data_IF_681718272969
#
_entry.id   IF_681718272969
#
_cell.length_a   1.000
_cell.length_b   1.000
_cell.length_c   1.000
_cell.angle_alpha   90.00
_cell.angle_beta   90.00
_cell.angle_gamma   90.00
#
_symmetry.space_group_name_H-M   'P 1'
#
loop_
_entity.id
_entity.type
_entity.pdbx_description
1 polymer ?
#
# COMPACT_ATOMS: atom_id res chain seq x y z
N UNK A 1 -30.34 -70.08 -12.70
CA UNK A 1 -29.60 -69.17 -12.07
C UNK A 1 -29.74 -67.96 -13.57
N UNK A 2 -30.16 -66.89 -12.76
CA UNK A 2 -29.84 -65.39 -14.06
C UNK A 2 -29.61 -64.16 -13.32
N UNK A 3 -28.62 -63.99 -13.64
CA UNK A 3 -28.06 -62.66 -12.26
C UNK A 3 -28.52 -61.44 -13.05
N UNK A 4 -29.09 -60.79 -11.98
CA UNK A 4 -29.71 -59.30 -11.99
C UNK A 4 -28.38 -58.39 -11.99
N UNK A 5 -27.64 -57.88 -13.12
CA UNK A 5 -27.17 -56.75 -12.85
C UNK A 5 -27.63 -55.76 -12.20
N UNK A 6 -27.23 -54.93 -11.22
CA UNK A 6 -27.00 -53.87 -10.98
C UNK A 6 -26.47 -52.55 -12.09
N UNK A 7 -27.30 -51.65 -12.22
CA UNK A 7 -26.78 -50.54 -13.11
C UNK A 7 -26.82 -49.62 -11.59
N UNK A 8 -25.66 -49.27 -11.67
CA UNK A 8 -25.11 -48.05 -10.57
C UNK A 8 -25.27 -46.72 -11.09
N UNK A 9 -26.46 -45.84 -11.13
CA UNK A 9 -26.36 -44.99 -11.46
C UNK A 9 -25.25 -43.72 -10.91
N UNK A 10 -24.06 -43.48 -11.66
CA UNK A 10 -23.13 -42.48 -11.20
C UNK A 10 -23.73 -41.12 -11.35
N UNK A 11 -24.18 -40.31 -10.13
CA UNK A 11 -24.58 -39.07 -9.95
C UNK A 11 -23.11 -38.26 -10.25
N UNK A 12 -23.08 -37.61 -11.72
CA UNK A 12 -21.72 -36.55 -11.72
C UNK A 12 -22.33 -35.51 -11.03
N UNK A 13 -21.32 -35.10 -9.34
CA UNK A 13 -21.32 -34.06 -8.77
C UNK A 13 -20.60 -32.89 -9.95
N UNK A 14 -21.08 -32.12 -10.67
CA UNK A 14 -20.33 -30.73 -11.06
C UNK A 14 -20.14 -30.19 -9.64
N UNK A 15 -18.85 -30.12 -8.86
CA UNK A 15 -18.71 -29.04 -8.63
C UNK A 15 -18.10 -28.11 -9.23
N UNK A 16 -19.08 -26.83 -9.18
CA UNK A 16 -18.94 -25.27 -9.92
C UNK A 16 -17.94 -25.25 -8.68
N UNK A 17 -16.74 -24.51 -8.86
CA UNK A 17 -16.17 -23.73 -8.03
C UNK A 17 -16.73 -22.66 -7.79
N UNK A 18 -16.51 -21.93 -6.80
CA UNK A 18 -16.90 -20.62 -6.35
C UNK A 18 -16.57 -19.83 -7.83
N UNK A 19 -17.28 -18.98 -8.76
CA UNK A 19 -16.93 -17.81 -9.18
C UNK A 19 -16.22 -16.79 -8.25
N UNK A 20 -15.01 -16.72 -8.39
CA UNK A 20 -14.56 -15.82 -7.44
C UNK A 20 -14.55 -14.97 -8.03
N UNK A 21 -15.12 -14.03 -7.05
CA UNK A 21 -15.87 -12.74 -6.84
C UNK A 21 -14.86 -11.40 -6.87
N UNK A 22 -14.90 -10.71 -7.83
CA UNK A 22 -14.02 -9.04 -7.77
C UNK A 22 -13.63 -8.83 -6.88
N UNK A 23 -13.22 -8.02 -6.53
CA UNK A 23 -12.68 -7.40 -4.70
C UNK A 23 -13.82 -6.72 -4.45
N UNK A 24 -14.32 -6.56 -3.16
CA UNK A 24 -15.37 -5.96 -2.93
C UNK A 24 -14.86 -5.03 -2.17
N UNK A 25 -14.10 -4.01 -2.60
CA UNK A 25 -13.47 -2.78 -2.60
C UNK A 25 -13.47 -1.79 -3.39
N UNK A 26 -14.14 -0.50 -2.99
CA UNK A 26 -14.29 1.01 -4.12
C UNK A 26 -13.99 2.05 -3.30
N UNK A 27 -13.85 2.77 -4.05
CA UNK A 27 -13.89 4.25 -4.12
C UNK A 27 -14.56 4.89 -3.82
N UNK A 28 -15.94 5.99 -2.78
CA UNK A 28 -16.79 6.36 -3.21
C UNK A 28 -16.37 7.54 -2.22
N UNK A 29 -16.11 9.20 -2.85
CA UNK A 29 -16.54 9.69 -1.88
C UNK A 29 -15.50 9.88 -1.56
N UNK A 30 -14.86 10.30 -0.08
CA UNK A 30 -13.55 10.44 0.71
C UNK A 30 -12.56 8.98 1.18
N UNK A 31 -13.71 8.07 0.93
CA UNK A 31 -13.34 6.93 1.42
C UNK A 31 -13.59 5.67 0.96
N UNK A 32 -12.67 4.30 1.02
CA UNK A 32 -12.82 2.94 0.76
C UNK A 32 -13.81 2.65 1.35
N UNK A 33 -14.98 1.98 0.29
CA UNK A 33 -15.93 1.23 1.17
C UNK A 33 -16.16 -0.44 0.71
N UNK A 34 -16.37 -1.37 1.72
CA UNK A 34 -16.88 -2.63 1.26
C UNK A 34 -18.13 -2.98 0.84
N UNK A 35 -18.69 -3.98 0.25
CA UNK A 35 -19.82 -4.35 -0.62
C UNK A 35 -21.08 -4.41 0.70
N UNK A 36 -20.55 -4.11 1.86
CA UNK A 36 -21.78 -3.69 2.91
C UNK A 36 -21.69 -2.11 2.86
N UNK A 37 -21.12 -1.48 2.40
CA UNK A 37 -21.15 -0.47 2.48
C UNK A 37 -20.34 0.65 3.73
N UNK A 38 -19.58 -0.45 4.69
CA UNK A 38 -18.74 -0.06 5.62
C UNK A 38 -17.49 0.87 4.56
N UNK A 39 -16.93 2.05 5.98
CA UNK A 39 -15.63 2.68 5.99
C UNK A 39 -14.64 1.69 5.93
N UNK A 40 -13.53 1.44 4.76
CA UNK A 40 -12.18 0.85 5.20
C UNK A 40 -11.11 1.21 5.39
N UNK A 41 -10.92 1.42 6.39
CA UNK A 41 -9.39 1.96 6.39
C UNK A 41 -7.38 1.15 6.09
N UNK A 42 -7.37 1.45 5.03
CA UNK A 42 -6.32 0.45 4.42
C UNK A 42 -4.70 0.70 5.29
N UNK A 43 -4.45 -0.09 5.84
CA UNK A 43 -2.98 -0.01 6.75
C UNK A 43 -2.11 -1.15 5.90
N UNK A 44 -0.91 -1.34 5.79
CA UNK A 44 -0.30 -2.14 4.77
C UNK A 44 1.75 -1.53 4.91
N UNK A 45 2.21 -2.07 3.72
CA UNK A 45 3.25 -2.50 3.55
C UNK A 45 3.49 -2.16 1.92
N UNK A 46 4.80 -1.51 1.54
CA UNK A 46 5.62 -1.78 0.07
C UNK A 46 5.81 -3.40 0.29
N UNK A 47 5.66 -4.02 -0.75
CA UNK A 47 6.58 -5.40 -0.86
C UNK A 47 7.21 -5.46 -2.52
N UNK A 48 8.66 -6.00 -2.35
CA UNK A 48 9.50 -5.98 -2.14
C UNK A 48 10.76 -4.65 -2.03
N UNK A 49 11.68 -4.40 -1.35
CA UNK A 49 12.68 -3.69 -2.21
C UNK A 49 13.36 -4.46 -2.58
N UNK A 50 14.11 -5.61 -2.65
CA UNK A 50 14.52 -6.90 -3.71
C UNK A 50 14.11 -7.51 -4.42
N UNK A 51 12.27 -6.89 -4.91
CA UNK A 51 12.36 -6.86 -5.97
C UNK A 51 12.67 -6.09 -7.08
N UNK A 52 13.08 -5.22 -7.25
CA UNK A 52 13.59 -4.56 -7.95
C UNK A 52 14.66 -4.73 -8.92
N UNK A 53 15.66 -5.82 -8.51
CA UNK A 53 16.39 -6.27 -9.59
C UNK A 53 16.13 -7.93 -9.72
N UNK A 54 17.01 -8.67 -10.76
CA UNK A 54 16.83 -10.00 -11.01
C UNK A 54 17.00 -10.65 -9.29
N UNK A 55 16.93 -11.79 -9.30
CA UNK A 55 15.78 -12.57 -9.89
C UNK A 55 14.06 -11.84 -10.48
N UNK A 56 13.97 -10.78 -9.60
CA UNK A 56 12.21 -9.98 -9.58
C UNK A 56 11.63 -11.01 -8.23
N UNK A 57 11.21 -11.77 -7.96
CA UNK A 57 10.66 -12.72 -7.23
C UNK A 57 10.73 -13.40 -6.07
N UNK A 58 11.17 -12.63 -5.10
CA UNK A 58 11.47 -12.93 -3.85
C UNK A 58 10.62 -13.44 -2.94
N UNK A 59 9.26 -13.57 -3.06
CA UNK A 59 8.19 -13.68 -2.33
C UNK A 59 8.12 -15.27 -3.03
N UNK A 60 8.38 -16.13 -2.06
CA UNK A 60 8.86 -17.69 -2.77
C UNK A 60 7.29 -18.49 -1.80
N UNK A 61 7.04 -17.91 -0.84
CA UNK A 61 5.94 -18.74 0.21
C UNK A 61 4.84 -17.99 0.81
N UNK A 62 3.98 -18.55 0.74
CA UNK A 62 3.28 -18.24 1.66
C UNK A 62 2.78 -17.36 3.17
N UNK A 63 4.06 -18.43 3.85
CA UNK A 63 4.37 -18.25 5.42
C UNK A 63 4.66 -16.55 5.25
N UNK A 64 5.53 -15.90 4.18
CA UNK A 64 6.05 -14.60 4.18
C UNK A 64 5.27 -13.67 4.30
N UNK A 65 3.86 -14.08 4.06
CA UNK A 65 3.03 -12.84 4.37
C UNK A 65 2.15 -12.91 5.94
N UNK A 66 2.30 -14.10 6.73
CA UNK A 66 2.02 -14.57 8.05
C UNK A 66 1.92 -13.19 8.95
N UNK A 67 3.01 -12.69 8.72
CA UNK A 67 3.09 -11.35 9.90
C UNK A 67 2.60 -10.31 9.56
N UNK A 68 1.90 -9.64 8.02
CA UNK A 68 1.05 -8.77 7.91
C UNK A 68 0.02 -9.15 8.56
N UNK A 69 -0.64 -10.51 8.42
CA UNK A 69 -1.76 -10.84 8.92
C UNK A 69 -2.10 -10.01 10.52
N UNK A 70 -1.00 -11.05 10.86
CA UNK A 70 -0.64 -10.73 11.99
C UNK A 70 -0.22 -9.71 12.98
N UNK A 71 -0.24 -8.62 12.03
CA UNK A 71 0.30 -7.76 12.41
C UNK A 71 -1.17 -6.27 12.02
N UNK A 72 -2.42 -7.09 11.97
CA UNK A 72 -3.23 -6.39 11.43
C UNK A 72 -3.41 -5.62 10.19
N UNK A 73 -2.62 -5.46 9.30
CA UNK A 73 -2.59 -5.26 7.76
C UNK A 73 -3.66 -5.97 7.08
N UNK A 74 -4.30 -4.98 6.43
CA UNK A 74 -5.38 -5.58 5.32
C UNK A 74 -4.96 -4.65 3.98
N UNK A 75 -4.08 -3.96 3.37
CA UNK A 75 -3.38 -4.18 2.28
C UNK A 75 -1.75 -4.38 1.85
N UNK A 76 -1.70 -4.53 0.60
CA UNK A 76 -0.42 -4.59 0.59
C UNK A 76 -0.07 -4.10 -1.20
N UNK A 77 0.99 -2.59 -0.88
CA UNK A 77 1.58 -2.18 -2.06
C UNK A 77 2.63 -3.26 -2.89
N UNK A 78 2.14 -3.68 -3.74
CA UNK A 78 3.33 -5.04 -4.34
C UNK A 78 3.70 -4.62 -5.80
N UNK A 79 4.90 -4.54 -5.61
CA UNK A 79 5.79 -4.09 -7.05
C UNK A 79 5.89 -5.24 -7.89
N UNK A 80 5.49 -4.35 -9.22
CA UNK A 80 5.07 -5.14 -10.43
C UNK A 80 6.25 -4.19 -11.01
N UNK A 81 7.62 -4.90 -11.67
CA UNK A 81 8.50 -4.95 -12.53
C UNK A 81 8.27 -5.19 -13.55
N UNK A 82 8.16 -3.76 -14.72
CA UNK A 82 8.18 -4.22 -16.41
C UNK A 82 9.26 -4.88 -16.59
N UNK A 83 10.06 -4.32 -16.23
CA UNK A 83 11.17 -5.17 -17.20
C UNK A 83 11.48 -6.93 -16.75
N UNK A 84 11.08 -7.52 -15.88
CA UNK A 84 10.62 -8.74 -15.53
C UNK A 84 9.58 -9.58 -16.26
N UNK A 85 8.46 -8.66 -17.03
CA UNK A 85 7.30 -9.16 -17.42
C UNK A 85 7.68 -9.13 -19.08
N UNK A 86 8.12 -8.16 -19.30
CA UNK A 86 8.29 -7.96 -21.17
C UNK A 86 10.20 -7.38 -21.00
N UNK A 87 11.17 -8.65 -21.05
CA UNK A 87 12.28 -8.21 -20.95
C UNK A 87 13.15 -7.93 -22.53
N UNK A 88 12.04 -8.21 -23.36
CA UNK A 88 12.84 -7.59 -24.85
C UNK A 88 11.47 -7.56 -25.73
N UNK A 89 11.27 -6.47 -26.54
CA UNK A 89 9.74 -5.95 -26.97
C UNK A 89 9.03 -6.89 -27.53
N UNK A 90 7.79 -6.92 -26.98
CA UNK A 90 7.00 -7.93 -27.26
C UNK A 90 7.12 -9.57 -27.13
N UNK A 91 8.09 -9.65 -26.41
CA UNK A 91 8.38 -10.82 -25.47
C UNK A 91 8.15 -11.26 -24.29
N UNK A 92 6.99 -11.80 -24.00
CA UNK A 92 6.35 -11.52 -22.38
C UNK A 92 6.99 -12.99 -21.57
N UNK A 93 7.25 -12.40 -20.21
CA UNK A 93 7.29 -13.83 -19.37
C UNK A 93 6.47 -13.81 -18.56
N UNK A 94 4.97 -15.01 -19.31
CA UNK A 94 4.00 -15.41 -17.98
C UNK A 94 4.52 -16.16 -16.70
N UNK A 95 5.77 -16.36 -16.80
CA UNK A 95 5.64 -17.09 -15.40
C UNK A 95 5.99 -16.03 -14.17
N UNK A 96 6.80 -14.60 -14.58
CA UNK A 96 6.33 -13.70 -13.62
C UNK A 96 4.75 -13.38 -13.36
N UNK A 97 3.79 -13.35 -14.58
CA UNK A 97 2.47 -12.96 -13.97
C UNK A 97 1.64 -14.37 -13.13
N UNK A 98 2.24 -15.96 -13.70
CA UNK A 98 1.87 -16.65 -12.53
C UNK A 98 2.31 -16.55 -11.22
N UNK A 99 3.90 -16.21 -10.76
CA UNK A 99 4.15 -15.63 -9.62
C UNK A 99 3.65 -14.36 -9.08
N UNK A 100 2.61 -13.65 -9.63
CA UNK A 100 2.03 -12.33 -9.25
C UNK A 100 1.08 -12.70 -8.79
N UNK A 101 -0.27 -13.80 -9.72
CA UNK A 101 -0.88 -14.27 -9.45
C UNK A 101 -0.94 -15.32 -8.01
N UNK A 102 -0.30 -16.39 -7.70
CA UNK A 102 0.31 -16.87 -6.70
C UNK A 102 0.59 -15.97 -5.19
N UNK A 103 1.15 -14.97 -5.49
CA UNK A 103 1.13 -13.42 -4.29
C UNK A 103 0.21 -13.19 -4.00
N UNK A 104 -1.23 -13.03 -4.80
CA UNK A 104 -2.13 -12.50 -4.88
C UNK A 104 -3.25 -13.54 -4.25
N UNK A 105 -3.34 -14.58 -4.82
CA UNK A 105 -3.46 -16.03 -3.51
C UNK A 105 -3.26 -15.87 -2.18
N UNK A 106 -2.41 -15.68 -2.10
CA UNK A 106 -1.71 -15.98 -0.66
C UNK A 106 -1.95 -15.08 -0.04
N UNK A 107 -2.43 -13.25 -0.48
CA UNK A 107 -2.74 -12.27 0.49
C UNK A 107 -4.27 -12.13 0.27
N UNK A 108 -4.63 -13.40 -0.56
CA UNK A 108 -6.33 -13.18 -0.15
C UNK A 108 -6.95 -14.63 0.49
N UNK A 109 -6.03 -15.50 1.08
CA UNK A 109 -6.43 -16.90 1.76
C UNK A 109 -5.94 -15.72 3.49
N UNK A 110 -5.57 -14.49 3.32
CA UNK A 110 -4.96 -13.71 4.80
C UNK A 110 -6.06 -12.35 4.46
N UNK A 111 -6.97 -12.73 3.84
CA UNK A 111 -7.85 -11.22 3.66
C UNK A 111 -7.36 -10.38 3.17
N UNK A 112 -6.09 -9.99 2.94
CA UNK A 112 -4.96 -8.94 2.68
C UNK A 112 -5.33 -8.54 1.28
N UNK A 113 -6.06 -7.46 0.89
CA UNK A 113 -5.86 -6.63 -0.66
C UNK A 113 -4.43 -6.48 -1.49
N UNK A 114 -4.87 -5.96 -2.67
CA UNK A 114 -3.32 -5.78 -3.07
C UNK A 114 -3.61 -4.61 -4.14
N UNK A 115 -2.57 -3.62 -3.92
CA UNK A 115 -2.58 -2.71 -4.91
C UNK A 115 -1.38 -3.51 -5.69
N UNK A 116 -1.63 -3.07 -7.12
CA UNK A 116 -0.54 -3.70 -8.55
C UNK A 116 0.14 -2.68 -8.69
N UNK A 117 1.54 -2.27 -8.01
CA UNK A 117 2.15 -1.21 -8.40
C UNK A 117 3.19 -1.04 -9.54
N UNK A 118 2.95 -0.38 -10.56
CA UNK A 118 3.93 -0.53 -11.62
C UNK A 118 5.27 0.55 -11.38
N UNK A 119 6.11 -0.06 -10.67
CA UNK A 119 7.42 0.47 -9.68
C UNK A 119 8.56 0.71 -11.08
N UNK A 120 8.76 1.66 -10.58
CA UNK A 120 10.18 2.48 -11.01
C UNK A 120 10.64 3.32 -10.46
N UNK A 121 12.14 3.09 -10.12
CA UNK A 121 12.98 4.01 -9.86
C UNK A 121 14.08 4.47 -10.79
N UNK A 122 14.20 5.92 -11.14
CA UNK A 122 15.14 6.69 -12.27
C UNK A 122 15.12 5.62 -13.43
N UNK A 123 13.53 5.34 -13.88
CA UNK A 123 13.32 4.76 -15.13
C UNK A 123 14.21 3.41 -15.20
N UNK A 124 15.05 2.73 -15.25
CA UNK A 124 15.91 1.88 -15.77
C UNK A 124 17.11 1.33 -15.02
N UNK A 125 17.21 0.30 -14.69
CA UNK A 125 18.38 -0.36 -14.38
C UNK A 125 19.66 -0.33 -14.59
N UNK A 126 19.28 0.24 -16.23
CA UNK A 126 20.00 0.88 -17.31
C UNK A 126 20.14 1.76 -17.29
N UNK A 127 19.76 3.32 -16.13
CA UNK A 127 19.97 4.44 -16.50
C UNK A 127 20.37 4.95 -15.13
N UNK A 128 20.48 6.42 -14.69
CA UNK A 128 21.19 6.84 -14.16
C UNK A 128 22.09 6.25 -13.26
N UNK A 129 22.98 5.71 -14.33
CA UNK A 129 24.67 5.00 -14.13
C UNK A 129 24.88 4.07 -13.51
N UNK A 130 23.65 3.19 -13.92
CA UNK A 130 23.42 1.99 -13.93
C UNK A 130 22.22 1.84 -12.23
N UNK A 131 21.98 2.66 -11.75
CA UNK A 131 21.34 2.61 -10.55
C UNK A 131 19.75 2.41 -10.28
N UNK A 132 19.46 2.86 -11.56
CA UNK A 132 17.65 2.66 -11.33
C UNK A 132 17.12 1.05 -11.41
N UNK A 133 15.74 1.03 -11.75
CA UNK A 133 15.07 -0.06 -11.74
C UNK A 133 13.66 0.55 -12.71
N UNK A 134 12.72 -0.33 -12.59
CA UNK A 134 11.41 -0.56 -13.46
C UNK A 134 11.74 -0.83 -14.80
N UNK A 135 11.71 0.09 -16.03
CA UNK A 135 11.45 0.18 -17.26
C UNK A 135 12.71 -1.11 -17.57
N UNK A 136 12.56 -2.05 -18.72
CA UNK A 136 13.30 -2.63 -19.08
C UNK A 136 13.93 -2.19 -20.21
N UNK A 137 15.97 -2.22 -20.37
CA UNK A 137 16.51 -1.78 -20.73
C UNK A 137 16.10 -1.02 -22.65
N UNK A 138 14.93 -1.90 -23.35
CA UNK A 138 14.58 -1.54 -24.83
C UNK A 138 13.89 -0.09 -24.77
N UNK A 139 13.09 0.34 -23.29
CA UNK A 139 12.11 1.12 -23.58
C UNK A 139 13.35 2.43 -22.85
N UNK A 140 14.65 2.63 -22.46
CA UNK A 140 15.66 3.81 -22.58
C UNK A 140 15.86 4.08 -23.60
N UNK A 141 15.04 5.15 -24.48
CA UNK A 141 15.58 5.88 -25.47
C UNK A 141 16.67 6.32 -26.24
N UNK A 142 16.96 5.41 -27.49
CA UNK A 142 17.86 5.45 -28.55
C UNK A 142 19.22 6.36 -28.62
N UNK A 143 18.92 7.82 -27.87
CA UNK A 143 19.39 8.89 -27.78
C UNK A 143 20.41 8.99 -26.12
N UNK A 144 19.85 8.04 -25.24
CA UNK A 144 20.44 7.94 -24.14
C UNK A 144 21.40 7.01 -23.88
N UNK A 145 22.35 6.51 -23.67
CA UNK A 145 23.39 5.53 -24.15
C UNK A 145 23.16 5.02 -22.58
N UNK A 146 22.84 3.53 -22.75
CA UNK A 146 22.85 2.38 -21.35
C UNK A 146 23.98 2.18 -20.49
N UNK A 147 23.88 2.20 -19.31
CA UNK A 147 24.83 1.91 -17.91
C UNK A 147 24.22 0.61 -17.72
N UNK A 148 25.85 -0.16 -17.91
CA UNK A 148 26.06 -1.69 -16.84
C UNK A 148 25.04 -1.14 -15.40
N UNK A 149 24.36 -1.81 -15.58
CA UNK A 149 23.38 -1.86 -13.88
C UNK A 149 24.75 -2.39 -13.06
N UNK A 150 24.31 -1.42 -12.02
CA UNK A 150 25.26 -1.25 -10.87
C UNK A 150 24.76 -1.00 -9.37
N UNK A 151 24.47 -2.05 -8.87
CA UNK A 151 23.26 -1.94 -7.30
C UNK A 151 24.34 -2.00 -5.87
N UNK A 152 25.31 -0.94 -5.79
CA UNK A 152 26.33 -1.04 -5.58
C UNK A 152 26.09 -0.04 -4.79
N UNK A 153 26.55 -0.08 -3.28
CA UNK A 153 26.25 1.10 -2.03
C UNK A 153 27.07 2.33 -2.95
N UNK A 154 28.43 1.74 -3.34
CA UNK A 154 29.43 2.68 -3.68
C UNK A 154 29.27 3.55 -4.75
N UNK A 155 28.82 3.12 -5.32
CA UNK A 155 27.79 3.97 -6.59
C UNK A 155 26.44 4.53 -6.52
N UNK A 156 25.98 4.54 -5.66
CA UNK A 156 24.47 4.22 -5.84
C UNK A 156 23.39 5.00 -4.55
N UNK A 157 24.47 4.96 -3.21
CA UNK A 157 24.07 5.77 -2.02
C UNK A 157 23.44 6.91 -2.29
N UNK A 158 23.48 7.59 -3.37
CA UNK A 158 22.77 8.98 -3.97
C UNK A 158 21.94 8.72 -4.83
N UNK A 159 21.56 7.76 -5.32
CA UNK A 159 20.42 7.01 -6.53
C UNK A 159 19.73 8.28 -6.78
N UNK A 160 18.96 9.06 -5.70
CA UNK A 160 17.73 9.29 -5.71
C UNK A 160 18.29 11.51 -6.41
N UNK A 161 19.29 11.66 -5.65
CA UNK A 161 19.91 12.70 -5.93
C UNK A 161 20.39 13.34 -7.28
N UNK A 162 21.04 11.59 -7.45
CA UNK A 162 21.68 11.32 -9.28
C UNK A 162 20.45 11.76 -10.06
N UNK A 163 19.29 10.86 -10.05
CA UNK A 163 18.63 10.75 -10.93
C UNK A 163 17.58 11.99 -11.13
N UNK A 164 17.37 12.96 -9.69
CA UNK A 164 16.53 14.11 -9.70
C UNK A 164 17.48 14.92 -10.45
N UNK A 165 18.66 15.07 -10.63
CA UNK A 165 19.26 16.14 -11.24
C UNK A 165 19.97 15.13 -13.08
N UNK A 166 19.65 14.56 -13.19
CA UNK A 166 20.22 13.31 -14.58
C UNK A 166 19.58 14.43 -15.65
N UNK A 167 19.97 14.97 -16.63
CA UNK A 167 19.29 15.64 -17.96
C UNK A 167 18.95 14.19 -18.84
N UNK A 168 19.34 13.25 -18.16
CA UNK A 168 18.59 11.57 -19.53
C UNK A 168 17.53 10.90 -18.78
N UNK A 169 17.44 11.35 -17.66
CA UNK A 169 16.05 11.40 -16.75
C UNK A 169 15.06 12.23 -18.03
N UNK A 170 14.83 13.67 -17.98
CA UNK A 170 14.47 14.16 -18.44
C UNK A 170 14.02 13.91 -20.26
N UNK A 171 14.60 13.86 -20.80
CA UNK A 171 14.78 13.07 -22.05
C UNK A 171 14.23 11.77 -22.02
N UNK A 172 14.19 10.74 -21.39
CA UNK A 172 13.41 9.54 -21.38
C UNK A 172 12.27 9.91 -21.45
N UNK A 173 11.67 10.10 -20.53
CA UNK A 173 10.56 10.68 -20.08
C UNK A 173 9.81 11.68 -21.05
N UNK A 174 10.31 12.41 -21.94
CA UNK A 174 9.75 13.61 -22.90
C UNK A 174 9.80 12.36 -23.80
N UNK A 175 10.13 11.24 -24.29
CA UNK A 175 10.25 10.35 -25.58
C UNK A 175 8.91 9.42 -25.51
N UNK A 176 9.15 9.24 -23.88
CA UNK A 176 7.53 7.93 -23.74
C UNK A 176 6.54 8.97 -23.20
N UNK A 177 6.26 10.03 -22.94
CA UNK A 177 4.69 10.32 -22.67
C UNK A 177 4.92 11.04 -24.44
N UNK A 178 5.76 11.18 -25.38
CA UNK A 178 5.06 11.86 -26.75
C UNK A 178 4.94 10.26 -27.29
N UNK A 179 5.17 9.07 -27.00
CA UNK A 179 5.78 8.12 -27.31
C UNK A 179 6.38 7.90 -28.83
N UNK A 180 7.21 8.58 -28.65
CA UNK A 180 8.23 8.92 -30.44
C UNK A 180 8.75 7.52 -30.66
N UNK A 181 8.86 6.59 -29.68
CA UNK A 181 9.33 5.01 -29.86
C UNK A 181 8.46 4.09 -29.84
N UNK A 182 7.44 4.40 -29.06
CA UNK A 182 6.06 3.41 -29.07
C UNK A 182 6.25 2.84 -27.69
N UNK A 183 6.94 3.09 -26.75
CA UNK A 183 7.42 2.57 -25.50
C UNK A 183 5.85 2.87 -24.61
N UNK A 184 5.28 4.18 -24.69
CA UNK A 184 3.67 4.22 -24.11
C UNK A 184 3.05 3.36 -24.73
N UNK A 185 2.74 3.39 -26.04
CA UNK A 185 1.80 2.46 -26.63
C UNK A 185 2.17 0.62 -26.05
N UNK A 186 3.10 0.37 -25.97
CA UNK A 186 3.63 -1.03 -25.22
C UNK A 186 3.29 -1.12 -23.74
N UNK A 187 3.72 -0.02 -22.68
CA UNK A 187 3.19 0.21 -21.79
C UNK A 187 1.52 0.22 -21.21
N UNK A 188 0.94 0.97 -22.57
CA UNK A 188 -0.75 0.65 -22.37
C UNK A 188 -1.24 -0.96 -22.72
N UNK A 189 -0.42 -1.61 -23.53
CA UNK A 189 -0.59 -3.22 -23.68
C UNK A 189 -0.63 -3.68 -22.48
N UNK A 190 1.11 -3.41 -22.01
CA UNK A 190 0.98 -4.23 -20.21
C UNK A 190 -0.16 -3.96 -19.77
N UNK A 191 -0.85 -2.69 -19.58
CA UNK A 191 -1.79 -2.53 -18.37
C UNK A 191 -2.91 -3.25 -18.81
N UNK A 192 -3.52 -3.48 -20.70
CA UNK A 192 -4.47 -4.30 -20.84
C UNK A 192 -4.02 -5.71 -20.55
N UNK A 193 -2.86 -6.21 -20.44
CA UNK A 193 -2.93 -7.65 -20.11
C UNK A 193 -2.97 -8.07 -18.68
N UNK A 194 -2.72 -6.76 -17.62
CA UNK A 194 -2.22 -6.65 -16.55
C UNK A 194 -4.10 -6.71 -15.96
N UNK A 195 -4.68 -6.19 -16.11
CA UNK A 195 -6.07 -5.64 -16.01
C UNK A 195 -7.12 -7.35 -16.82
N UNK A 196 -6.55 -7.34 -17.57
CA UNK A 196 -6.90 -8.87 -18.09
C UNK A 196 -6.69 -10.17 -17.25
N UNK A 197 -5.80 -10.34 -16.87
CA UNK A 197 -5.19 -11.44 -15.76
C UNK A 197 -6.13 -11.25 -15.08
N UNK A 198 -5.46 -10.31 -14.36
CA UNK A 198 -5.77 -9.81 -12.37
C UNK A 198 -7.25 -9.48 -12.19
N UNK A 199 -7.95 -8.77 -13.04
CA UNK A 199 -8.48 -8.12 -12.52
C UNK A 199 -10.12 -8.64 -12.11
N UNK A 200 -10.13 -9.44 -12.46
CA UNK A 200 -11.25 -10.75 -11.41
C UNK A 200 -10.37 -11.00 -10.45
N UNK A 201 -9.32 -11.03 -9.62
CA UNK A 201 -9.14 -11.58 -8.38
C UNK A 201 -9.53 -10.81 -7.59
N UNK A 202 -10.02 -11.67 -6.33
CA UNK A 202 -10.79 -10.74 -5.24
C UNK A 202 -9.06 -10.12 -4.27
N UNK A 203 -8.22 -10.52 -4.01
CA UNK A 203 -7.33 -9.97 -3.38
C UNK A 203 -6.55 -8.64 -4.55
N UNK A 204 -7.11 -8.25 -5.59
CA UNK A 204 -6.53 -7.06 -6.07
C UNK A 204 -7.52 -5.84 -6.02
N UNK A 205 -7.38 -4.99 -5.33
CA UNK A 205 -7.57 -3.36 -4.49
C UNK A 205 -7.82 -2.88 -6.69
N UNK A 206 -7.00 -2.85 -6.88
CA UNK A 206 -6.67 -1.95 -7.83
C UNK A 206 -4.97 -1.80 -8.95
N UNK A 207 -4.93 -0.64 -9.57
CA UNK A 207 -3.43 -0.46 -9.87
C UNK A 207 -3.50 0.99 -9.50
N UNK A 208 -1.97 1.02 -9.09
CA UNK A 208 -0.79 2.35 -9.00
C UNK A 208 -0.39 2.24 -10.64
N UNK A 209 -0.77 3.05 -11.51
CA UNK A 209 -0.37 3.48 -12.32
C UNK A 209 1.35 3.10 -12.64
N UNK A 210 2.06 4.34 -12.02
CA UNK A 210 3.05 4.37 -12.10
C UNK A 210 3.49 5.33 -11.06
N UNK A 211 4.82 4.52 -10.12
CA UNK A 211 5.39 4.60 -9.19
C UNK A 211 6.21 5.95 -9.24
N UNK A 212 5.96 7.28 -8.50
CA UNK A 212 6.78 8.37 -8.81
C UNK A 212 6.68 9.04 -10.36
N UNK A 213 6.16 9.66 -10.74
CA UNK A 213 6.10 10.03 -12.16
C UNK A 213 6.94 11.41 -11.72
N UNK A 214 8.02 11.33 -12.97
CA UNK A 214 8.81 12.51 -13.79
C UNK A 214 8.07 13.24 -14.69
N UNK A 215 7.83 14.09 -14.68
CA UNK A 215 6.96 15.07 -15.44
C UNK A 215 5.88 16.25 -14.79
N UNK A 216 5.39 16.82 -16.26
CA UNK A 216 4.63 17.79 -15.98
C UNK A 216 3.28 17.26 -15.76
N UNK A 217 2.51 17.36 -14.43
CA UNK A 217 1.46 16.76 -14.25
C UNK A 217 -0.03 17.05 -15.14
N UNK A 218 -0.09 17.79 -15.92
CA UNK A 218 -1.31 18.03 -16.62
C UNK A 218 -0.98 17.49 -17.84
N UNK A 219 -0.28 17.75 -18.41
CA UNK A 219 0.29 17.88 -20.13
C UNK A 219 0.79 16.50 -20.01
N UNK A 220 1.51 15.62 -19.22
CA UNK A 220 2.37 14.34 -19.48
C UNK A 220 1.55 13.36 -18.59
N UNK A 221 1.68 13.85 -16.99
CA UNK A 221 0.83 12.48 -16.11
C UNK A 221 -0.40 12.53 -16.51
N UNK A 222 -1.05 13.34 -16.35
CA UNK A 222 -2.21 13.33 -16.55
C UNK A 222 -3.08 12.49 -17.80
N UNK A 223 -2.51 12.93 -18.67
CA UNK A 223 -2.99 11.91 -20.10
C UNK A 223 -2.63 10.63 -20.14
N UNK A 224 -1.46 10.50 -19.47
CA UNK A 224 -1.12 8.97 -19.03
C UNK A 224 -1.80 8.93 -18.70
N UNK A 225 -2.82 8.88 -17.68
CA UNK A 225 -3.22 8.51 -16.07
C UNK A 225 -4.97 8.18 -17.37
N UNK A 226 -5.32 8.93 -18.23
CA UNK A 226 -6.53 9.38 -18.64
C UNK A 226 -6.58 7.75 -20.03
N UNK A 227 -5.43 7.71 -20.34
CA UNK A 227 -5.13 6.44 -21.17
C UNK A 227 -5.09 5.27 -21.14
N UNK A 228 -4.13 5.04 -19.62
CA UNK A 228 -4.17 3.81 -19.15
C UNK A 228 -5.33 3.57 -18.07
N UNK A 229 -6.24 4.73 -17.21
CA UNK A 229 -7.31 3.78 -16.75
C UNK A 229 -8.49 3.48 -17.71
N UNK A 230 -8.82 3.89 -19.21
CA UNK A 230 -9.62 3.61 -20.36
C UNK A 230 -9.37 2.47 -20.62
N UNK A 231 -8.00 1.86 -20.51
CA UNK A 231 -7.45 0.62 -21.11
C UNK A 231 -7.66 -0.47 -20.03
N UNK A 232 -7.64 -0.52 -18.42
CA UNK A 232 -8.09 -1.04 -17.62
C UNK A 232 -9.17 -1.37 -17.63
N UNK A 233 -9.96 0.22 -17.45
CA UNK A 233 -11.68 -0.14 -17.34
C UNK A 233 -12.17 -0.87 -18.32
N UNK A 234 -11.25 -1.05 -19.07
CA UNK A 234 -12.29 -1.94 -20.50
C UNK A 234 -11.85 -3.18 -19.58
N UNK A 235 -11.09 -3.86 -19.25
CA UNK A 235 -10.74 -5.29 -18.62
C UNK A 235 -11.42 -5.53 -17.37
N UNK A 236 -11.32 -4.20 -16.49
CA UNK A 236 -11.84 -4.47 -15.18
C UNK A 236 -12.67 -2.47 -14.62
N UNK A 237 -13.72 -3.03 -14.76
CA UNK A 237 -14.54 -1.94 -14.51
C UNK A 237 -14.76 -1.57 -13.10
N UNK A 238 -13.89 -2.09 -12.02
CA UNK A 238 -14.01 -2.28 -10.63
C UNK A 238 -13.09 -1.92 -9.99
N UNK A 239 -12.18 -2.43 -10.60
CA UNK A 239 -9.91 -2.01 -9.95
C UNK A 239 -10.53 -0.41 -9.36
N UNK A 240 -9.66 -0.19 -8.43
CA UNK A 240 -9.09 0.86 -7.99
C UNK A 240 -8.29 1.68 -8.77
N UNK A 241 -8.37 2.58 -9.82
CA UNK A 241 -7.05 3.37 -9.90
C UNK A 241 -6.40 4.40 -8.68
N UNK A 242 -4.99 4.06 -8.66
CA UNK A 242 -4.45 4.81 -7.44
C UNK A 242 -3.67 5.89 -8.20
N UNK A 243 -3.61 7.25 -7.92
CA UNK A 243 -3.21 8.10 -8.83
C UNK A 243 -2.05 8.99 -8.15
N UNK A 244 -0.70 8.79 -8.36
CA UNK A 244 0.41 8.94 -7.87
C UNK A 244 0.75 10.40 -8.31
N UNK A 245 0.74 11.66 -7.74
CA UNK A 245 1.55 13.10 -8.03
C UNK A 245 3.42 12.59 -8.86
N UNK A 246 3.43 14.04 -9.41
CA UNK A 246 4.80 14.03 -9.79
C UNK A 246 5.37 13.45 -8.35
N UNK A 247 6.94 12.98 -8.53
CA UNK A 247 7.95 12.77 -7.88
C UNK A 247 8.13 13.65 -6.52
N UNK A 248 8.00 15.06 -7.37
CA UNK A 248 8.32 16.48 -6.38
C UNK A 248 7.30 16.39 -5.25
N UNK A 249 5.97 15.37 -5.08
CA UNK A 249 5.50 15.59 -3.96
C UNK A 249 5.81 14.68 -2.79
N UNK A 250 7.01 13.49 -3.48
CA UNK A 250 7.41 12.75 -2.25
C UNK A 250 8.28 14.38 -1.25
N UNK A 251 9.06 14.19 -1.76
CA UNK A 251 9.82 15.43 -1.07
C UNK A 251 8.91 16.72 -0.11
N UNK A 252 7.18 16.76 -0.60
CA UNK A 252 6.38 17.57 0.39
C UNK A 252 6.14 18.79 -0.29
N UNK A 253 6.62 18.88 -1.66
CA UNK A 253 5.81 19.87 -2.54
C UNK A 253 4.59 19.45 -2.75
N UNK A 254 3.02 20.72 -3.35
CA UNK A 254 2.46 19.72 -3.46
C UNK A 254 1.69 19.65 -4.98
N UNK A 255 0.96 18.54 -4.80
CA UNK A 255 0.58 18.54 -6.51
C UNK A 255 -0.26 19.47 -6.78
N UNK A 256 -0.01 19.53 -8.29
CA UNK A 256 -1.07 20.85 -9.01
C UNK A 256 -2.20 20.28 -9.86
N UNK A 257 -2.14 18.66 -10.02
CA UNK A 257 -2.37 18.00 -11.01
C UNK A 257 -4.19 18.46 -11.12
N UNK A 258 -4.69 18.57 -12.19
CA UNK A 258 -6.09 18.52 -11.68
C UNK A 258 -6.54 17.28 -12.09
N UNK A 259 -8.05 17.25 -11.70
CA UNK A 259 -8.99 15.94 -10.82
C UNK A 259 -9.08 14.82 -12.75
N UNK A 260 -8.86 13.59 -12.38
CA UNK A 260 -8.97 12.64 -13.43
C UNK A 260 -10.37 12.67 -13.79
N UNK A 261 -10.59 12.25 -15.01
CA UNK A 261 -11.50 12.66 -15.65
C UNK A 261 -12.65 11.57 -15.47
N UNK A 262 -11.85 9.82 -14.89
CA UNK A 262 -12.37 9.13 -14.58
C UNK A 262 -13.26 8.40 -12.56
N UNK A 263 -13.77 7.42 -12.85
CA UNK A 263 -14.06 7.23 -11.26
C UNK A 263 -13.12 5.81 -10.89
N UNK A 264 -14.35 5.93 -9.13
CA UNK A 264 -13.60 5.27 -9.13
C UNK A 264 -11.83 4.87 -8.87
N UNK A 265 -11.60 5.61 -8.20
CA UNK A 265 -10.00 6.17 -8.17
C UNK A 265 -9.56 6.47 -6.58
N UNK A 266 -8.20 6.52 -5.91
CA UNK A 266 -7.70 7.18 -5.26
C UNK A 266 -6.71 8.25 -5.17
N UNK A 267 -6.29 9.37 -4.38
CA UNK A 267 -5.06 10.00 -4.62
C UNK A 267 -4.27 9.57 -4.03
N UNK A 268 -2.87 9.48 -4.88
CA UNK A 268 -1.84 7.67 -3.82
C UNK A 268 -0.30 8.63 -3.76
N UNK A 269 -0.42 9.73 -2.92
CA UNK A 269 0.84 10.47 -3.29
C UNK A 269 1.91 9.58 -1.85
N UNK A 270 2.73 10.38 -1.69
CA UNK A 270 4.08 9.46 -0.99
C UNK A 270 4.55 10.81 -0.49
N UNK A 271 5.31 10.24 0.73
CA UNK A 271 6.03 11.48 1.74
C UNK A 271 7.60 10.58 2.38
N UNK A 272 8.35 11.18 2.73
CA UNK A 272 9.62 11.41 2.60
C UNK A 272 10.12 12.74 3.17
N UNK A 273 10.54 12.90 4.44
CA UNK A 273 11.46 13.67 5.25
C UNK A 273 12.16 14.18 4.46
N UNK A 274 13.05 14.88 3.96
CA UNK A 274 14.42 14.87 3.29
C UNK A 274 15.68 15.33 4.58
N UNK A 275 14.96 15.73 6.01
CA UNK A 275 15.78 16.19 7.08
C UNK A 275 16.25 14.47 7.22
N UNK A 276 15.47 13.93 7.67
CA UNK A 276 15.13 12.64 7.87
C UNK A 276 15.94 11.51 7.19
N UNK A 277 15.99 11.63 5.84
CA UNK A 277 16.29 11.00 4.97
C UNK A 277 17.75 11.25 4.58
N UNK A 278 18.21 12.31 4.74
CA UNK A 278 19.49 12.69 4.81
C UNK A 278 20.37 12.29 6.11
N UNK A 279 19.96 12.62 7.29
CA UNK A 279 20.43 12.44 8.53
C UNK A 279 20.26 11.23 9.36
N UNK A 280 19.21 10.45 8.72
CA UNK A 280 19.23 9.23 9.54
C UNK A 280 18.56 9.62 11.18
N UNK A 281 18.11 11.10 11.08
CA UNK A 281 17.54 11.40 12.52
C UNK A 281 16.13 12.45 12.46
N UNK A 282 15.68 12.14 13.36
CA UNK A 282 14.43 13.15 13.79
C UNK A 282 14.63 14.09 15.08
N UNK A 283 14.63 15.44 14.59
CA UNK A 283 14.92 16.45 15.71
C UNK A 283 13.08 17.01 15.97
N UNK A 284 11.98 16.15 15.65
CA UNK A 284 10.81 16.86 16.53
C UNK A 284 10.46 17.92 15.25
N UNK A 285 10.35 18.17 13.78
CA UNK A 285 9.91 18.85 12.77
C UNK A 285 8.54 18.44 12.75
N UNK A 286 7.91 18.96 12.79
CA UNK A 286 6.48 18.81 12.36
C UNK A 286 5.76 18.35 10.50
N UNK A 287 4.94 17.40 10.75
CA UNK A 287 4.89 16.70 8.95
C UNK A 287 3.15 17.46 8.63
N UNK A 288 2.87 18.34 9.41
CA UNK A 288 1.12 18.63 9.05
C UNK A 288 1.23 19.14 7.53
N UNK A 289 2.10 20.29 7.49
CA UNK A 289 2.06 20.97 6.27
C UNK A 289 2.05 20.45 4.86
N UNK A 290 2.49 19.03 4.41
CA UNK A 290 2.58 18.12 3.30
C UNK A 290 1.18 17.51 3.48
N UNK A 291 1.20 17.42 4.95
CA UNK A 291 -0.16 16.11 4.34
C UNK A 291 -1.42 17.21 4.60
N UNK A 292 -1.44 18.12 5.10
CA UNK A 292 -2.79 19.41 4.45
C UNK A 292 -2.90 19.23 3.47
N UNK A 293 -2.05 19.92 2.76
CA UNK A 293 -1.92 19.78 1.19
C UNK A 293 -2.05 18.41 0.46
N UNK A 294 -2.34 17.30 1.03
CA UNK A 294 -2.30 16.40 -0.01
C UNK A 294 -3.90 15.77 0.23
N UNK A 295 -3.87 16.29 1.59
CA UNK A 295 -5.72 15.89 2.17
C UNK A 295 -6.77 16.95 1.11
N UNK A 296 -6.24 17.98 1.02
CA UNK A 296 -6.90 19.39 0.46
C UNK A 296 -6.86 18.95 -1.27
N UNK A 297 -6.22 18.34 -1.85
CA UNK A 297 -6.08 17.64 -3.84
C UNK A 297 -7.12 16.55 -3.21
N UNK A 298 -7.23 15.67 -2.53
CA UNK A 298 -8.31 14.51 -2.40
C UNK A 298 -9.10 14.72 -1.62
N UNK A 299 -9.40 15.60 -0.76
CA UNK A 299 -10.96 16.64 -0.94
C UNK A 299 -11.79 17.22 -1.78
N UNK A 300 -10.52 17.98 -2.37
CA UNK A 300 -11.28 19.10 -3.29
C UNK A 300 -11.36 18.37 -4.41
N UNK A 301 -10.95 16.89 -4.76
CA UNK A 301 -11.41 15.60 -5.57
C UNK A 301 -12.86 15.23 -5.14
N UNK A 302 -12.68 14.79 -3.88
CA UNK A 302 -13.83 13.75 -3.68
C UNK A 302 -13.25 12.36 -3.82
N UNK A 303 -12.33 12.23 -3.72
CA UNK A 303 -11.77 11.07 -3.45
C UNK A 303 -10.64 10.35 -2.38
N UNK A 304 -11.05 8.99 -1.84
CA UNK A 304 -9.86 8.29 -0.50
C UNK A 304 -8.45 9.46 -1.04
N UNK A 305 -7.76 9.29 0.23
CA UNK A 305 -6.41 9.58 0.54
C UNK A 305 -5.70 7.82 0.82
N UNK A 306 -4.93 7.87 0.33
CA UNK A 306 -4.21 6.32 0.33
C UNK A 306 -2.28 7.20 0.10
N UNK A 307 -1.66 7.36 1.58
CA UNK A 307 -0.17 7.32 1.10
C UNK A 307 0.40 6.23 0.57
N UNK A 308 0.55 6.23 -0.61
CA UNK A 308 1.34 5.14 -0.93
C UNK A 308 2.82 4.49 -0.41
N UNK A 309 3.52 5.57 -0.12
CA UNK A 309 4.69 5.68 0.14
C UNK A 309 5.07 6.11 1.52
N UNK A 310 5.89 6.06 2.57
CA UNK A 310 6.14 6.99 4.00
C UNK A 310 6.91 5.90 4.64
N UNK A 311 7.70 6.37 5.37
CA UNK A 311 8.84 5.53 6.06
C UNK A 311 10.02 5.89 6.59
N UNK A 312 10.83 5.54 7.41
CA UNK A 312 12.38 5.92 7.64
C UNK A 312 13.16 4.73 7.81
N UNK A 313 14.90 5.41 7.78
CA UNK A 313 15.16 4.18 8.08
C UNK A 313 15.53 2.99 8.91
N UNK A 314 15.25 1.64 9.04
CA UNK A 314 15.53 0.80 9.79
C UNK A 314 16.85 1.35 10.92
N UNK A 315 17.75 2.03 10.86
CA UNK A 315 18.79 2.33 11.75
C UNK A 315 18.61 3.89 11.96
N UNK A 316 19.28 4.39 12.86
CA UNK A 316 19.34 6.06 13.07
C UNK A 316 18.82 6.40 14.36
N UNK A 317 18.74 7.66 14.55
CA UNK A 317 18.34 8.87 15.76
C UNK A 317 16.68 8.93 15.82
N UNK A 318 15.82 8.83 16.82
CA UNK A 318 14.74 8.98 16.97
C UNK A 318 13.81 8.61 16.05
N UNK A 319 13.72 7.49 15.13
CA UNK A 319 13.35 6.79 14.15
C UNK A 319 11.80 6.21 14.29
N UNK A 320 11.47 5.96 15.83
CA UNK A 320 10.61 5.51 16.48
C UNK A 320 9.42 6.63 15.83
N UNK A 321 9.94 7.66 16.57
CA UNK A 321 9.33 9.09 17.04
C UNK A 321 8.53 9.78 15.61
N UNK A 322 9.52 9.86 14.43
CA UNK A 322 9.60 10.18 13.29
C UNK A 322 8.56 9.30 12.98
N UNK A 323 8.11 7.84 12.80
CA UNK A 323 7.19 6.99 11.72
C UNK A 323 5.99 7.52 12.98
N UNK A 324 6.11 7.55 14.51
CA UNK A 324 4.85 8.00 14.84
C UNK A 324 4.33 9.52 14.68
N UNK A 325 5.41 10.21 14.05
CA UNK A 325 4.77 11.50 13.78
C UNK A 325 4.16 11.29 12.39
N UNK A 326 4.66 10.62 11.13
CA UNK A 326 3.78 10.48 10.16
C UNK A 326 2.63 9.79 10.16
N UNK A 327 2.58 8.34 11.36
CA UNK A 327 1.13 7.68 11.61
C UNK A 327 -0.21 8.85 11.91
N UNK A 328 0.29 9.81 12.84
CA UNK A 328 -0.44 10.64 13.88
C UNK A 328 -0.70 11.45 12.30
N UNK A 329 -0.23 11.92 11.12
CA UNK A 329 -0.95 12.82 10.12
C UNK A 329 -1.78 11.81 9.21
N UNK A 330 -1.74 10.70 9.13
CA UNK A 330 -1.83 9.72 8.75
C UNK A 330 -3.87 9.50 9.61
N UNK A 331 -3.62 9.59 10.62
CA UNK A 331 -5.06 9.16 11.57
C UNK A 331 -5.69 10.84 11.48
N UNK A 332 -5.05 11.68 11.46
CA UNK A 332 -5.52 13.21 11.66
C UNK A 332 -6.24 13.50 10.28
N UNK A 333 -6.00 12.19 9.39
CA UNK A 333 -6.51 12.77 7.98
C UNK A 333 -7.42 11.45 7.71
N UNK A 334 -7.72 10.66 8.40
CA UNK A 334 -8.30 9.37 7.91
C UNK A 334 -7.81 8.43 6.76
N UNK A 335 -6.89 9.01 6.68
CA UNK A 335 -6.28 7.89 5.70
C UNK A 335 -5.70 6.80 5.49
N UNK A 336 -5.46 6.00 4.68
CA UNK A 336 -5.25 4.62 4.10
C UNK A 336 -3.42 4.53 3.86
N UNK A 337 -2.81 4.12 4.30
CA UNK A 337 -1.12 4.17 3.82
C UNK A 337 -0.58 2.35 3.69
N UNK A 338 0.29 2.68 2.97
CA UNK A 338 1.24 1.40 2.81
C UNK A 338 3.04 2.54 2.80
N UNK A 339 3.26 1.39 4.12
CA UNK A 339 4.80 1.65 4.66
C UNK A 339 6.11 1.26 3.52
N UNK A 340 6.74 2.17 3.68
CA UNK A 340 8.00 1.63 2.96
C UNK A 340 9.19 0.90 4.29
N UNK A 341 9.96 0.02 3.99
CA UNK A 341 9.19 -1.40 3.54
C UNK A 341 8.91 -3.05 3.60
N UNK A 342 8.65 -3.65 3.39
CA UNK A 342 8.64 -5.27 3.97
C UNK A 342 9.39 -5.71 3.13
N UNK A 343 10.58 -5.82 3.63
CA UNK A 343 11.58 -7.21 2.24
C UNK A 343 11.59 -8.44 3.58
N UNK A 344 10.73 -9.69 3.14
CA UNK A 344 10.91 -10.77 3.85
C UNK A 344 12.79 -11.34 3.71
N UNK A 345 13.17 -11.30 2.71
CA UNK A 345 14.53 -11.50 2.43
C UNK A 345 15.22 -10.07 2.48
N UNK A 346 15.35 -9.62 3.79
CA UNK A 346 16.50 -8.55 4.00
C UNK A 346 17.40 -9.09 5.01
N UNK A 347 18.75 -9.21 4.90
CA UNK A 347 20.12 -9.23 5.49
C UNK A 347 20.79 -8.18 5.65
N UNK A 348 21.81 -7.97 6.99
CA UNK A 348 23.03 -6.88 7.12
C UNK A 348 24.14 -7.25 6.05
N UNK A 349 23.93 -7.44 5.11
CA UNK A 349 24.85 -7.49 3.99
C UNK A 349 24.20 -6.68 2.94
N UNK A 350 22.96 -7.32 2.15
CA UNK A 350 22.14 -6.90 0.83
C UNK A 350 21.62 -5.94 1.55
N UNK A 351 20.83 -5.60 2.76
CA UNK A 351 19.44 -4.80 2.84
C UNK A 351 18.47 -4.74 2.29
N UNK A 352 17.84 -4.40 1.92
CA UNK A 352 16.43 -4.46 1.18
C UNK A 352 16.75 -4.84 -0.21
N UNK A 353 18.35 -5.41 -0.90
CA UNK A 353 18.74 -5.99 -1.97
C UNK A 353 18.45 -4.72 -2.77
N UNK A 354 18.55 -3.58 -2.81
CA UNK A 354 18.92 -2.59 -3.77
C UNK A 354 19.54 -1.16 -3.07
N UNK A 355 20.34 -0.25 -3.62
CA UNK A 355 21.33 0.69 -3.36
C UNK A 355 21.50 0.55 -2.44
N UNK A 356 21.46 -0.53 -1.64
CA UNK A 356 22.10 -0.23 -0.49
C UNK A 356 20.92 0.31 1.08
N UNK A 357 19.83 0.72 0.30
CA UNK A 357 19.20 0.68 0.70
C UNK A 357 18.13 -0.02 2.08
N UNK A 358 18.22 0.63 3.42
CA UNK A 358 17.88 -0.23 4.60
C UNK A 358 16.62 -0.01 5.50
N UNK A 359 15.41 -0.02 4.71
CA UNK A 359 14.11 0.90 4.97
C UNK A 359 13.38 -0.60 5.89
N UNK A 360 13.45 -1.95 5.21
CA UNK A 360 12.69 -2.80 5.86
C UNK A 360 12.11 -2.75 7.08
N UNK A 361 10.80 -3.37 7.23
CA UNK A 361 10.27 -3.10 8.56
C UNK A 361 10.45 -4.36 9.06
N UNK A 362 11.75 -4.94 8.62
CA UNK A 362 11.76 -6.44 9.78
C UNK A 362 13.44 -6.62 9.57
N UNK A 363 13.88 -7.15 10.35
CA UNK A 363 15.22 -7.68 10.55
C UNK A 363 15.17 -9.49 9.29
N UNK A 364 16.69 -10.03 9.60
CA UNK A 364 17.14 -11.56 9.30
C UNK A 364 15.83 -12.69 9.90
N UNK A 365 15.56 -12.13 10.85
CA UNK A 365 14.99 -13.05 11.87
C UNK A 365 13.57 -12.93 11.75
N UNK A 366 12.72 -12.01 11.02
CA UNK A 366 11.84 -11.61 10.93
C UNK A 366 10.88 -10.60 12.41
N UNK A 367 12.09 -10.32 12.51
CA UNK A 367 12.11 -9.34 14.70
C UNK A 367 11.60 -7.94 13.55
N UNK A 368 10.69 -6.93 13.83
CA UNK A 368 10.53 -5.67 13.75
C UNK A 368 11.98 -5.01 13.93
N UNK A 369 11.85 -3.88 13.36
CA UNK A 369 13.00 -3.01 13.26
C UNK A 369 12.61 -1.83 14.13
N UNK A 370 13.52 -1.25 14.41
CA UNK A 370 12.68 0.35 15.12
C UNK A 370 12.22 1.35 14.10
N UNK A 371 12.19 1.75 13.14
CA UNK A 371 11.30 2.32 11.94
C UNK A 371 10.04 1.33 11.93
N UNK A 372 9.36 0.44 12.37
CA UNK A 372 8.40 0.08 12.36
C UNK A 372 7.99 -0.91 14.22
N UNK A 373 6.00 -0.67 14.01
CA UNK A 373 5.19 -1.47 15.57
C UNK A 373 3.83 -1.57 14.66
N UNK A 374 3.63 -2.60 15.10
CA UNK A 374 2.05 -3.05 15.04
C UNK A 374 1.57 -1.85 15.94
N UNK A 375 0.29 -1.17 14.94
CA UNK A 375 -0.63 -0.36 15.25
C UNK A 375 -2.12 -0.74 15.43
N UNK A 376 -2.70 -0.14 16.74
CA UNK A 376 -4.09 -0.41 16.51
C UNK A 376 -5.24 0.70 15.40
N UNK A 377 -5.88 0.20 15.08
CA UNK A 377 -6.98 1.33 13.88
C UNK A 377 -8.30 0.42 13.60
N UNK A 378 -8.94 1.08 13.38
CA UNK A 378 -10.24 1.22 12.63
C UNK A 378 -9.98 0.15 11.61
N UNK A 379 -10.20 -1.28 11.33
CA UNK A 379 -10.07 -1.82 10.18
C UNK A 379 -11.26 -1.44 9.02
N UNK A 380 -12.48 -1.55 9.49
CA UNK A 380 -14.07 -1.26 8.91
C UNK A 380 -14.48 -0.60 9.65
N UNK A 381 -15.48 0.87 9.05
CA UNK A 381 -16.31 1.16 10.18
C UNK A 381 -17.80 1.51 9.31
N UNK A 382 -18.94 0.34 10.63
CA UNK A 382 -20.00 1.08 9.97
C UNK A 382 -20.79 2.41 10.29
N UNK A 383 -20.32 3.27 9.09
CA UNK A 383 -20.75 4.68 8.98
C UNK A 383 -20.02 5.54 8.48
N UNK A 384 -19.81 7.03 8.93
CA UNK A 384 -18.67 7.97 8.49
C UNK A 384 -17.30 7.71 10.07
N UNK A 385 -16.15 7.67 9.34
CA UNK A 385 -15.12 8.19 11.08
C UNK A 385 -15.47 9.74 10.96
N UNK A 386 -14.85 9.79 11.83
CA UNK A 386 -14.54 11.57 12.42
C UNK A 386 -13.54 11.41 13.08
N UNK A 387 -12.88 10.64 13.77
CA UNK A 387 -11.84 10.93 14.22
C UNK A 387 -11.31 8.98 14.50
N UNK A 388 -9.49 9.26 14.75
CA UNK A 388 -8.75 8.09 15.01
C UNK A 388 -7.60 8.98 15.43
N UNK A 389 -7.14 8.10 16.57
CA UNK A 389 -5.80 8.18 17.32
C UNK A 389 -5.22 6.81 17.66
N UNK A 390 -3.82 6.51 17.51
CA UNK A 390 -2.86 5.79 18.17
C UNK A 390 -2.29 6.68 19.15
N UNK A 391 -2.00 6.56 20.69
CA UNK A 391 -0.99 7.34 21.61
C UNK A 391 -0.33 6.34 21.86
N UNK A 392 1.09 6.57 22.38
CA UNK A 392 1.57 5.66 22.95
C UNK A 392 2.46 6.58 24.18
N UNK A 393 3.09 5.52 25.07
CA UNK A 393 3.44 6.04 26.61
C UNK A 393 4.79 6.98 26.25
N UNK A 394 4.31 8.01 26.95
CA UNK A 394 5.70 8.78 27.11
C UNK A 394 5.59 9.46 28.92
N UNK A 395 6.68 10.27 28.68
CA UNK A 395 6.29 11.27 29.98
C UNK A 395 4.72 11.87 30.12
N UNK A 396 4.01 12.30 29.60
CA UNK A 396 2.53 12.41 29.71
C UNK A 396 1.90 12.05 29.26
N UNK A 397 1.71 10.45 28.46
CA UNK A 397 0.94 10.08 27.60
C UNK A 397 0.86 8.40 28.22
N UNK A 398 -0.34 7.94 27.83
CA UNK A 398 -0.70 6.19 27.77
C UNK A 398 -0.53 5.65 26.79
N UNK A 399 -0.49 4.24 26.74
CA UNK A 399 -0.96 3.85 25.76
C UNK A 399 -2.16 3.77 25.44
N UNK A 400 -3.16 4.21 24.18
CA UNK A 400 -4.75 4.47 23.76
C UNK A 400 -4.98 4.31 22.44
N UNK A 401 -5.59 4.10 22.27
CA UNK A 401 -6.66 4.09 20.77
C UNK A 401 -8.15 4.70 21.33
N UNK A 402 -8.14 5.68 20.62
CA UNK A 402 -9.63 6.19 20.13
C UNK A 402 -10.09 6.49 18.43
N UNK A 403 -11.42 5.97 18.51
CA UNK A 403 -12.14 5.96 17.17
C UNK A 403 -13.71 6.53 17.91
N UNK A 404 -13.91 7.64 16.80
CA UNK A 404 -14.90 8.32 16.44
C UNK A 404 -15.79 8.31 15.45
N UNK A 405 -17.11 7.75 15.25
CA UNK A 405 -17.50 7.81 14.01
C UNK A 405 -19.25 8.13 14.27
N UNK A 406 -19.72 8.88 13.05
CA UNK A 406 -21.09 8.75 12.76
C UNK A 406 -21.80 7.51 12.26
N UNK A 407 -22.49 6.47 13.23
CA UNK A 407 -22.86 5.32 12.56
C UNK A 407 -23.85 4.79 12.16
N UNK A 408 -23.90 4.24 11.14
CA UNK A 408 -25.33 3.94 10.32
C UNK A 408 -25.69 2.21 10.93
N UNK A 409 -26.65 1.67 11.76
CA UNK A 409 -26.65 0.71 11.81
C UNK A 409 -27.20 -0.01 10.35
N UNK A 410 -27.42 0.25 9.26
CA UNK A 410 -27.65 -0.33 7.58
C UNK A 410 -26.10 -0.90 7.61
N UNK A 411 -25.74 -0.35 7.66
CA UNK A 411 -23.81 -0.76 7.46
C UNK A 411 -23.06 -1.81 8.29
N UNK A 412 -23.57 -2.39 9.21
CA UNK A 412 -23.37 -3.70 10.43
C UNK A 412 -22.75 -2.99 11.81
N UNK A 413 -21.08 -3.68 11.21
CA UNK A 413 -20.43 -3.46 12.64
C UNK A 413 -19.37 -2.70 12.43
N UNK A 414 -19.00 -2.17 13.14
CA UNK A 414 -17.37 -1.49 13.68
C UNK A 414 -15.97 -2.57 14.11
N UNK A 415 -15.46 -2.55 13.11
CA UNK A 415 -14.01 -3.56 13.71
C UNK A 415 -12.59 -2.86 13.94
N UNK A 416 -12.55 -2.94 15.22
CA UNK A 416 -10.96 -2.02 15.71
C UNK A 416 -9.81 -3.34 15.76
N UNK A 417 -9.19 -3.04 14.99
CA UNK A 417 -7.83 -3.98 15.81
C UNK A 417 -7.02 -3.43 17.15
N UNK A 418 -6.59 -4.24 17.75
CA UNK A 418 -6.15 -3.78 18.85
C UNK A 418 -5.55 -4.98 19.76
N UNK A 419 -3.89 -5.06 19.20
CA UNK A 419 -3.40 -6.08 20.09
C UNK A 419 -3.40 -5.70 21.58
N UNK A 420 -4.00 -6.21 22.33
CA UNK A 420 -4.11 -5.76 23.90
C UNK A 420 -3.17 -6.09 24.47
N UNK A 421 -2.55 -7.66 24.38
CA UNK A 421 -1.86 -7.92 25.26
C UNK A 421 -0.36 -6.95 24.63
N UNK A 422 -0.12 -6.43 23.42
CA UNK A 422 1.19 -6.04 23.69
C UNK A 422 0.99 -4.40 23.40
N UNK A 423 0.21 -4.27 23.55
CA UNK A 423 -0.01 -2.59 23.58
C UNK A 423 -0.72 -2.29 24.91
N UNK A 424 -1.49 -2.97 25.98
CA UNK A 424 -2.02 -3.14 26.78
C UNK A 424 -1.27 -4.05 27.98
N UNK A 425 -0.05 -4.16 28.21
CA UNK A 425 0.59 -5.60 29.31
C UNK A 425 0.19 -5.29 31.25
N UNK A 426 -0.29 -4.20 31.23
CA UNK A 426 -0.51 -3.62 32.60
C UNK A 426 -2.18 -3.97 32.79
N UNK A 427 -2.91 -4.22 31.77
CA UNK A 427 -4.47 -3.93 31.65
C UNK A 427 -4.66 -2.58 30.99
N UNK A 428 -6.07 -2.65 30.68
CA UNK A 428 -6.51 -1.68 30.04
C UNK A 428 -8.23 -1.27 30.51
N UNK A 429 -8.90 -0.11 30.52
CA UNK A 429 -10.38 0.37 29.99
C UNK A 429 -10.31 0.40 28.75
N UNK A 430 -11.87 0.47 28.21
CA UNK A 430 -12.79 0.59 27.17
C UNK A 430 -13.77 1.37 27.68
N UNK A 431 -13.30 2.42 27.59
CA UNK A 431 -14.99 3.77 27.26
C UNK A 431 -15.60 3.62 26.16
N UNK A 432 -17.16 3.74 26.21
CA UNK A 432 -18.00 3.14 25.33
C UNK A 432 -18.74 4.56 25.20
N UNK A 433 -19.16 5.20 24.47
CA UNK A 433 -20.12 6.45 24.22
C UNK A 433 -21.20 6.30 22.88
N UNK A 434 -22.80 7.23 23.18
CA UNK A 434 -23.61 6.51 22.27
C UNK A 434 -24.36 5.83 22.51
N UNK A 435 -25.54 6.02 22.52
CA UNK A 435 -26.65 5.51 22.72
C UNK A 435 -26.92 3.81 21.97
N UNK A 436 -27.44 2.79 22.86
CA UNK A 436 -27.27 1.47 22.79
C UNK A 436 -25.45 0.83 21.68
N UNK A 437 -24.68 1.09 22.41
CA UNK A 437 -23.41 0.61 22.04
C UNK A 437 -22.89 -0.41 22.46
N UNK A 438 -22.84 -1.82 21.61
CA UNK A 438 -21.81 -3.10 22.42
C UNK A 438 -21.09 -3.07 21.71
N UNK A 439 -19.79 -3.72 22.37
CA UNK A 439 -18.66 -3.93 21.86
C UNK A 439 -18.23 -5.41 22.31
N UNK A 440 -18.02 -6.19 21.92
CA UNK A 440 -17.11 -7.74 22.08
C UNK A 440 -15.46 -7.91 21.60
N UNK A 441 -14.72 -8.28 22.26
CA UNK A 441 -13.00 -9.04 22.36
C UNK A 441 -12.93 -9.99 21.52
N UNK A 442 -12.65 -10.20 20.37
CA UNK A 442 -11.92 -11.40 20.22
C UNK A 442 -10.57 -11.84 20.58
N UNK A 443 -9.96 -12.06 21.34
CA UNK A 443 -8.66 -12.82 21.66
C UNK A 443 -7.45 -13.27 20.46
N UNK A 444 -7.98 -13.79 19.76
CA UNK A 444 -7.35 -14.77 18.74
C UNK A 444 -7.26 -13.93 17.49
N UNK A 445 -8.35 -13.19 17.30
CA UNK A 445 -8.15 -11.85 15.72
C UNK A 445 -7.69 -10.87 16.45
N UNK A 446 -7.49 -10.38 17.80
CA UNK A 446 -7.01 -9.16 18.21
C UNK A 446 -8.18 -7.71 17.74
N UNK A 447 -9.39 -8.69 17.32
CA UNK A 447 -10.23 -7.54 17.60
C UNK A 447 -11.77 -6.90 18.16
N UNK A 448 -11.99 -6.23 18.53
CA UNK A 448 -13.00 -5.33 18.51
C UNK A 448 -14.34 -5.21 17.41
N UNK A 449 -15.13 -5.70 17.60
CA UNK A 449 -16.83 -5.72 17.05
C UNK A 449 -17.71 -4.75 17.42
N UNK A 450 -18.18 -4.09 17.33
CA UNK A 450 -18.83 -2.75 17.92
C UNK A 450 -19.94 -2.66 16.79
N UNK A 451 -21.41 -2.75 17.97
CA UNK A 451 -22.51 -2.32 17.21
C UNK A 451 -23.52 -1.81 17.96
N UNK A 452 -24.50 -1.26 17.25
CA UNK A 452 -25.34 -0.74 17.96
C UNK A 452 -26.76 -0.64 16.97
N UNK A 453 -27.84 -0.56 17.45
CA UNK A 453 -29.38 -0.50 16.93
C UNK A 453 -29.62 0.96 16.29
N UNK A 454 -29.45 2.06 16.58
CA UNK A 454 -29.83 3.16 16.89
C UNK A 454 -28.17 4.26 16.14
N UNK A 455 -28.18 5.08 15.19
CA UNK A 455 -27.58 5.50 14.59
C UNK A 455 -27.01 6.80 15.56
N UNK A 456 -26.05 7.63 14.82
CA UNK A 456 -25.48 8.88 15.37
C UNK A 456 -24.20 8.23 15.74
N UNK A 457 -24.04 9.64 16.50
CA UNK A 457 -22.47 9.65 17.10
C UNK A 457 -21.73 8.25 18.12
N UNK A 458 -21.04 7.50 17.93
CA UNK A 458 -20.34 6.79 18.66
C UNK A 458 -18.96 6.92 18.75
N UNK A 459 -18.44 6.45 19.96
CA UNK A 459 -17.16 6.58 20.31
C UNK A 459 -16.85 5.06 21.24
N UNK A 460 -15.09 4.77 20.60
CA UNK A 460 -14.88 3.78 21.71
C UNK A 460 -13.09 4.60 21.76
N UNK A 461 -12.96 4.36 23.33
CA UNK A 461 -11.65 4.62 23.57
C UNK A 461 -11.07 3.49 24.25
N UNK A 462 -9.90 2.94 24.25
CA UNK A 462 -9.36 1.36 24.84
C UNK A 462 -8.03 2.44 25.14
N UNK A 463 -7.53 2.29 26.58
CA UNK A 463 -6.48 2.98 27.18
C UNK A 463 -5.60 2.32 28.26
N UNK A 464 -4.74 2.28 28.04
CA UNK A 464 -3.66 1.76 29.41
C UNK A 464 -4.24 2.06 31.05
N UNK A 465 -3.98 0.93 31.14
CA UNK A 465 -4.28 1.32 33.01
C UNK A 465 -3.48 2.39 33.75
N UNK A 466 -3.66 3.11 34.18
CA UNK A 466 -2.97 4.05 35.58
C UNK A 466 -2.99 3.05 36.85
N UNK A 467 -2.09 2.52 37.64
CA UNK A 467 -2.11 1.70 38.08
C UNK A 467 -1.62 2.94 39.27
N UNK A 468 -2.37 2.78 40.13
CA UNK A 468 -2.42 3.24 41.55
C UNK A 468 -2.99 2.32 42.74
N UNK A 469 -1.72 1.97 43.34
CA UNK A 469 -2.17 0.94 44.32
C UNK A 469 -3.15 -0.64 44.30
N UNK A 470 -2.53 -1.03 42.93
CA UNK A 470 -3.14 -2.28 42.34
C UNK A 470 -4.59 -2.26 41.90
N UNK A 471 -5.12 -0.99 41.59
CA UNK A 471 -6.74 -0.29 41.33
C UNK A 471 -6.28 0.22 39.86
N UNK A 472 -6.54 -0.25 38.39
CA UNK A 472 -6.45 0.72 37.12
C UNK A 472 -7.52 1.96 37.42
N UNK A 473 -6.97 2.72 37.20
CA UNK A 473 -7.70 4.07 36.80
C UNK A 473 -7.89 4.58 35.50
#
# INVERSE_FOLDING_TARGET
MIARLAIAAAVLFLVAGPAQAASDLRAEGRFFKDAQGRVVILRGVNMAGDSKVPPFTPITSAELLDPLADWGMNIIRFLFTWEAYEPEPGVYDESYLDYYEQVLDWAAERGIWVILDIHQDTWSRYANSGCGEGFPAWAVTAEVPLHAPDNSVANCEAWSIMGLLDPEQEITWDRFYNDTEGVRTRYLAMMDRLAERFGAHPALAGYDLLNEPFGLEDTEILPLYEDAAAVVRARDPDGIIFVSPSIVTSVGLPSRMDRPSFDNFAFAPHFYDALVALTRSYFGQSFAKPFDGMARVARGWGVPLLLGEFGGPGVGTNIPAAVDALYRQIDVHLAGATQWVYTPGWDPVLKDGWNGEDFSITDDTGTPRVNFRVRPYARRVAGEPTRMAATYAGFLSVNSVVVEWNHDPATGETEIFAPVADLFPNGYKIERSGADLTCAYDADERLYTCASPTAGPKRVKIRACVNFLGICF
#
